data_IF_857400296004
#
_entry.id   IF_857400296004
#
_cell.length_a   1.000
_cell.length_b   1.000
_cell.length_c   1.000
_cell.angle_alpha   90.00
_cell.angle_beta   90.00
_cell.angle_gamma   90.00
#
_symmetry.space_group_name_H-M   'P 1'
#
loop_
_entity.id
_entity.type
_entity.pdbx_description
1 polymer ?
#
# COMPACT_ATOMS: atom_id res chain seq x y z
N UNK A 1 11.26 -22.28 8.15
CA UNK A 1 10.21 -21.17 9.17
C UNK A 1 9.11 -21.70 8.06
N UNK A 2 7.82 -21.70 8.96
CA UNK A 2 6.19 -21.54 8.36
C UNK A 2 6.18 -20.19 7.69
N UNK A 3 6.12 -20.36 6.38
CA UNK A 3 5.89 -19.17 5.67
C UNK A 3 4.65 -18.78 6.53
N UNK A 4 4.33 -17.41 7.52
CA UNK A 4 2.78 -16.88 7.64
C UNK A 4 1.80 -16.68 6.66
N UNK A 5 0.98 -17.85 6.43
CA UNK A 5 -0.09 -17.78 5.61
C UNK A 5 -1.28 -17.14 5.54
N UNK A 6 -1.41 -16.24 4.45
CA UNK A 6 -2.36 -15.09 4.17
C UNK A 6 -3.75 -16.28 4.33
N UNK A 7 -4.77 -15.45 4.97
CA UNK A 7 -5.83 -16.35 4.68
C UNK A 7 -7.10 -16.21 3.33
N UNK A 8 -7.32 -16.95 2.59
CA UNK A 8 -7.59 -16.67 1.35
C UNK A 8 -9.17 -17.17 1.50
N UNK A 9 -9.82 -16.47 1.22
CA UNK A 9 -11.66 -16.32 1.36
C UNK A 9 -11.89 -16.40 -0.55
N UNK A 10 -12.44 -16.41 -0.74
CA UNK A 10 -13.72 -16.35 -1.78
C UNK A 10 -14.82 -15.41 -1.38
N UNK A 11 -14.67 -14.42 -2.36
CA UNK A 11 -16.11 -13.13 -1.84
C UNK A 11 -17.00 -12.85 -3.05
N UNK A 12 -18.17 -12.29 -3.05
CA UNK A 12 -19.05 -11.95 -4.37
C UNK A 12 -19.64 -10.79 -3.70
N UNK A 13 -19.77 -9.53 -4.52
CA UNK A 13 -20.36 -8.47 -4.31
C UNK A 13 -20.48 -8.30 -5.51
N UNK A 14 -21.82 -7.38 -5.80
CA UNK A 14 -22.31 -6.73 -6.83
C UNK A 14 -22.41 -7.52 -8.07
N UNK A 15 -22.22 -9.12 -8.08
CA UNK A 15 -21.86 -10.35 -9.21
C UNK A 15 -20.62 -10.42 -9.17
N UNK A 16 -19.55 -9.87 -8.63
CA UNK A 16 -17.88 -9.54 -8.72
C UNK A 16 -17.89 -10.45 -7.92
N UNK A 17 -16.64 -12.00 -8.66
CA UNK A 17 -16.40 -12.45 -8.07
C UNK A 17 -15.10 -11.92 -7.44
N UNK A 18 -14.27 -12.56 -6.36
CA UNK A 18 -13.13 -12.25 -6.28
C UNK A 18 -12.62 -12.70 -4.50
N UNK A 19 -10.75 -12.79 -4.54
CA UNK A 19 -10.49 -13.36 -3.86
C UNK A 19 -10.10 -12.12 -2.88
N UNK A 20 -10.41 -12.75 -1.51
CA UNK A 20 -9.68 -11.66 -0.35
C UNK A 20 -8.58 -12.38 0.55
N UNK A 21 -7.83 -12.06 0.64
CA UNK A 21 -6.78 -12.03 1.82
C UNK A 21 -6.40 -11.55 2.38
N UNK A 22 -6.25 -12.12 3.77
CA UNK A 22 -6.64 -11.64 4.83
C UNK A 22 -5.44 -11.85 5.77
N UNK A 23 -4.70 -11.16 6.74
CA UNK A 23 -3.43 -11.09 7.63
C UNK A 23 -4.07 -12.48 8.75
N UNK A 24 -3.29 -13.47 9.02
CA UNK A 24 -3.58 -14.54 10.19
C UNK A 24 -4.10 -12.98 11.40
N UNK A 25 -4.44 -13.81 12.27
CA UNK A 25 -4.89 -13.31 13.67
C UNK A 25 -4.30 -12.02 14.78
N UNK A 26 -4.89 -11.17 14.93
CA UNK A 26 -4.67 -9.49 15.26
C UNK A 26 -3.15 -10.00 16.62
N UNK A 27 -2.66 -10.73 16.95
CA UNK A 27 -1.50 -11.31 17.55
C UNK A 27 0.00 -11.25 16.86
N UNK A 28 -0.47 -11.94 15.27
CA UNK A 28 0.66 -11.87 14.15
C UNK A 28 0.25 -10.56 13.35
N UNK A 29 -0.42 -9.70 13.20
CA UNK A 29 -0.29 -8.47 12.46
C UNK A 29 0.93 -7.35 13.12
N UNK A 30 0.75 -7.29 14.26
CA UNK A 30 2.40 -6.79 14.89
C UNK A 30 3.43 -6.64 14.31
N UNK A 31 3.92 -8.06 14.21
CA UNK A 31 4.78 -8.77 13.55
C UNK A 31 4.97 -9.03 11.63
N UNK A 32 3.57 -9.03 11.26
CA UNK A 32 3.67 -9.57 10.04
C UNK A 32 4.40 -8.25 9.40
N UNK A 33 5.69 -8.64 8.62
CA UNK A 33 6.06 -7.60 7.25
C UNK A 33 7.18 -8.49 6.37
N UNK A 34 6.03 -8.73 5.24
CA UNK A 34 6.74 -9.93 4.01
C UNK A 34 7.03 -8.91 2.49
N UNK A 35 8.29 -9.52 2.77
CA UNK A 35 8.85 -9.26 1.26
C UNK A 35 9.61 -9.75 0.43
N UNK A 36 9.00 -10.10 -0.76
CA UNK A 36 9.23 -11.32 -1.57
C UNK A 36 9.36 -10.66 -2.96
N UNK A 37 10.12 -11.54 -3.67
CA UNK A 37 10.35 -11.74 -5.26
C UNK A 37 8.88 -11.90 -6.17
N UNK A 38 8.39 -10.89 -7.10
CA UNK A 38 7.35 -11.00 -7.49
C UNK A 38 7.78 -11.95 -8.79
N UNK A 39 8.94 -12.06 -9.19
CA UNK A 39 8.90 -13.20 -10.30
C UNK A 39 8.82 -14.36 -9.44
N UNK A 40 8.86 -14.83 -8.30
CA UNK A 40 8.54 -15.88 -7.48
C UNK A 40 7.49 -16.41 -6.80
N UNK A 41 6.89 -14.95 -6.58
CA UNK A 41 5.15 -14.60 -6.63
C UNK A 41 4.24 -15.19 -7.74
N UNK A 42 4.52 -14.75 -8.67
CA UNK A 42 4.38 -15.39 -10.01
C UNK A 42 4.25 -16.68 -10.72
N UNK A 43 5.39 -17.06 -10.27
CA UNK A 43 5.70 -19.04 -10.25
C UNK A 43 5.08 -19.72 -9.53
N UNK A 44 5.21 -19.63 -8.06
CA UNK A 44 4.49 -19.89 -7.20
C UNK A 44 2.68 -20.11 -6.98
N UNK A 45 2.70 -18.77 -7.08
CA UNK A 45 0.86 -18.06 -6.81
C UNK A 45 0.60 -17.74 -7.92
N UNK A 46 0.49 -18.09 -9.27
CA UNK A 46 -0.03 -17.21 -10.20
C UNK A 46 -1.41 -16.30 -10.03
N UNK A 47 -2.35 -17.33 -9.46
CA UNK A 47 -3.89 -16.83 -9.07
C UNK A 47 -3.63 -15.54 -8.39
N UNK A 48 -2.51 -15.60 -7.19
CA UNK A 48 -2.44 -14.25 -6.69
C UNK A 48 -2.36 -12.88 -6.90
N UNK A 49 -2.00 -12.96 -8.46
CA UNK A 49 -1.50 -11.75 -9.72
C UNK A 49 -2.86 -11.58 -10.41
N UNK A 50 -3.17 -13.13 -11.37
CA UNK A 50 -4.02 -12.86 -12.10
C UNK A 50 -5.65 -12.90 -11.87
N UNK A 51 -6.00 -13.53 -10.77
CA UNK A 51 -7.43 -13.26 -10.22
C UNK A 51 -7.86 -11.97 -9.86
N UNK A 52 -8.67 -11.15 -9.63
CA UNK A 52 -9.40 -10.26 -9.08
C UNK A 52 -9.25 -10.17 -7.86
N UNK A 53 -8.71 -9.68 -6.93
CA UNK A 53 -8.40 -9.75 -5.28
C UNK A 53 -8.33 -8.41 -4.61
N UNK A 54 -8.42 -8.63 -3.16
CA UNK A 54 -8.59 -7.66 -2.35
C UNK A 54 -7.05 -8.31 -1.40
N UNK A 55 -7.25 -7.13 -0.52
CA UNK A 55 -6.29 -7.78 0.87
C UNK A 55 -6.65 -6.42 2.06
N UNK A 56 -6.08 -7.01 3.12
CA UNK A 56 -6.76 -6.05 4.31
C UNK A 56 -5.21 -5.81 5.01
N UNK A 57 -4.56 -5.74 4.11
CA UNK A 57 -3.29 -4.62 4.40
C UNK A 57 -2.55 -4.03 3.26
N UNK A 58 -1.19 -2.88 3.45
CA UNK A 58 -0.59 -2.12 3.19
C UNK A 58 -0.07 -2.77 1.83
N UNK A 59 0.17 -2.78 0.63
CA UNK A 59 1.09 -3.23 -0.10
C UNK A 59 1.86 -2.24 -1.20
N UNK A 60 2.93 -2.82 -1.27
CA UNK A 60 3.94 -1.93 -2.31
C UNK A 60 4.56 -3.35 -3.38
N UNK A 61 4.14 -2.73 -4.67
CA UNK A 61 4.85 -3.71 -5.47
C UNK A 61 5.92 -2.60 -6.35
N UNK A 62 7.23 -2.45 -6.45
CA UNK A 62 8.32 -2.18 -7.22
C UNK A 62 8.89 -3.14 -8.27
N UNK A 63 8.49 -2.87 -9.80
CA UNK A 63 8.65 -3.59 -10.66
C UNK A 63 10.23 -3.09 -11.11
N UNK A 64 11.16 -4.21 -11.26
CA UNK A 64 12.42 -3.71 -12.13
C UNK A 64 12.96 -4.24 -12.88
N UNK A 65 11.75 -5.17 -13.64
CA UNK A 65 11.72 -5.64 -14.83
C UNK A 65 10.49 -6.14 -15.58
N UNK A 66 10.51 -5.95 -16.76
CA UNK A 66 8.82 -6.61 -17.23
C UNK A 66 7.63 -5.66 -17.74
N UNK A 67 6.99 -6.07 -18.15
CA UNK A 67 5.41 -5.31 -19.04
C UNK A 67 4.37 -6.03 -18.58
N UNK A 68 3.58 -5.41 -17.99
CA UNK A 68 2.05 -5.74 -17.65
C UNK A 68 1.56 -4.84 -18.03
N UNK A 69 0.13 -5.26 -17.53
CA UNK A 69 -0.79 -4.21 -17.07
C UNK A 69 -1.63 -4.38 -15.20
N UNK A 70 -1.43 -3.21 -14.82
CA UNK A 70 -2.15 -3.36 -13.29
C UNK A 70 -3.32 -2.24 -13.43
N UNK A 71 -4.63 -3.36 -13.25
CA UNK A 71 -6.28 -3.13 -13.17
C UNK A 71 -6.43 -2.36 -11.40
N UNK A 72 -6.77 -1.83 -11.30
CA UNK A 72 -7.06 -1.21 -9.84
C UNK A 72 -8.65 -0.71 -10.10
N UNK A 73 -9.41 -0.89 -9.32
CA UNK A 73 -10.74 -0.50 -9.46
C UNK A 73 -11.18 -0.03 -10.82
N UNK A 74 -11.20 -0.98 -12.01
CA UNK A 74 -11.28 -0.84 -13.25
C UNK A 74 -10.19 0.09 -14.15
N UNK A 75 -9.82 1.01 -12.99
CA UNK A 75 -8.53 1.75 -13.98
C UNK A 75 -7.30 1.04 -14.10
N UNK A 76 -6.69 0.88 -15.76
CA UNK A 76 -5.85 0.47 -16.29
C UNK A 76 -4.29 1.53 -16.22
N UNK A 77 -3.29 0.52 -15.60
CA UNK A 77 -2.05 1.04 -15.46
C UNK A 77 -0.69 0.20 -15.95
N UNK A 78 0.10 0.82 -16.73
CA UNK A 78 1.11 -0.15 -17.17
C UNK A 78 2.23 0.02 -16.30
N UNK A 79 2.47 -1.18 -16.66
CA UNK A 79 3.99 -1.86 -15.50
C UNK A 79 4.90 -1.48 -16.69
N UNK A 80 5.89 -1.10 -15.86
CA UNK A 80 7.41 -1.13 -16.63
C UNK A 80 8.83 -0.73 -15.47
N UNK A 81 9.87 -0.63 -16.05
CA UNK A 81 10.89 -0.51 -15.44
C UNK A 81 10.68 0.10 -14.50
N UNK A 82 10.82 0.39 -12.93
CA UNK A 82 10.88 1.23 -12.28
C UNK A 82 9.81 1.81 -11.47
N UNK A 83 8.31 1.03 -12.35
CA UNK A 83 6.95 1.56 -11.80
C UNK A 83 6.74 0.87 -10.10
N UNK A 84 6.39 1.72 -9.41
CA UNK A 84 5.84 1.44 -8.34
C UNK A 84 4.22 1.75 -7.95
N UNK A 85 4.00 0.55 -7.17
CA UNK A 85 2.23 0.72 -6.88
C UNK A 85 2.32 0.43 -5.32
N UNK A 86 0.85 1.64 -5.22
CA UNK A 86 0.92 1.40 -3.50
C UNK A 86 -0.38 1.59 -3.53
N UNK A 87 -1.02 -0.03 -2.73
CA UNK A 87 -2.32 -0.20 -2.39
C UNK A 87 -2.22 -0.29 -1.16
N UNK A 88 -3.81 0.86 -0.63
CA UNK A 88 -3.72 0.75 0.59
C UNK A 88 -4.96 -0.83 0.89
N UNK A 89 -5.07 -1.04 2.04
CA UNK A 89 -6.09 -2.08 2.03
C UNK A 89 -7.47 -2.14 0.94
N UNK A 90 -8.29 -3.32 0.71
CA UNK A 90 -9.94 -3.08 0.32
C UNK A 90 -9.23 -2.94 -1.40
N UNK A 91 -9.08 -1.74 -2.28
CA UNK A 91 -8.92 -1.47 -3.80
C UNK A 91 -8.59 -3.17 -4.35
N UNK A 92 -10.25 -3.50 -5.26
CA UNK A 92 -10.35 -5.02 -6.02
C UNK A 92 -8.91 -4.80 -7.16
N UNK A 93 -8.02 -5.45 -6.96
CA UNK A 93 -7.13 -5.31 -8.51
C UNK A 93 -6.48 -6.39 -8.84
N UNK A 94 -5.90 -6.63 -9.96
CA UNK A 94 -5.67 -7.63 -10.36
C UNK A 94 -4.63 -7.28 -11.65
N UNK A 95 -4.18 -8.38 -12.23
CA UNK A 95 -2.72 -7.86 -13.06
C UNK A 95 -3.23 -8.91 -14.67
N UNK A 96 -2.90 -8.16 -15.90
CA UNK A 96 -2.83 -8.64 -17.26
C UNK A 96 -1.66 -8.47 -17.63
N UNK A 97 -1.61 -9.50 -18.93
CA UNK A 97 -0.29 -9.71 -19.50
C UNK A 97 1.32 -9.75 -18.86
N UNK A 98 1.13 -10.13 -17.46
CA UNK A 98 2.58 -9.87 -17.49
C UNK A 98 3.86 -10.93 -18.36
N UNK A 99 4.54 -9.89 -18.35
CA UNK A 99 5.67 -10.81 -19.62
C UNK A 99 7.27 -10.46 -18.49
N UNK A 100 7.79 -11.31 -18.41
CA UNK A 100 9.04 -11.26 -17.84
C UNK A 100 9.65 -10.17 -16.64
N UNK A 101 8.34 -9.60 -15.77
CA UNK A 101 8.27 -9.82 -14.63
C UNK A 101 9.25 -9.83 -13.33
N UNK A 102 10.17 -8.75 -12.75
CA UNK A 102 10.74 -8.97 -11.77
C UNK A 102 10.78 -7.85 -11.05
N UNK A 103 11.11 -8.13 -9.44
CA UNK A 103 10.71 -6.84 -8.53
C UNK A 103 10.84 -7.22 -7.24
N UNK A 104 10.01 -6.35 -6.32
CA UNK A 104 9.86 -6.83 -5.05
C UNK A 104 8.62 -6.25 -4.80
N UNK A 105 7.62 -7.14 -3.94
CA UNK A 105 6.51 -6.94 -3.00
C UNK A 105 7.00 -6.63 -1.52
N UNK A 106 6.12 -5.67 -1.37
CA UNK A 106 6.41 -5.78 0.52
C UNK A 106 5.21 -5.38 0.58
N UNK A 107 4.51 -6.57 1.83
CA UNK A 107 3.34 -6.44 2.81
C UNK A 107 3.18 -6.12 4.08
N UNK A 108 2.27 -5.01 5.06
CA UNK A 108 2.65 -4.71 6.06
C UNK A 108 1.51 -4.48 6.41
N UNK A 109 0.93 -4.67 8.07
CA UNK A 109 -0.51 -4.07 8.60
C UNK A 109 -0.24 -2.83 8.69
N UNK A 110 -1.30 -1.40 9.11
CA UNK A 110 -1.46 -0.69 9.37
C UNK A 110 -0.54 -0.50 10.34
N UNK A 111 -0.24 -1.50 11.34
CA UNK A 111 0.53 -0.92 12.25
C UNK A 111 2.01 -0.53 12.62
N UNK A 112 2.32 -0.82 11.42
CA UNK A 112 3.88 -0.34 11.30
C UNK A 112 3.77 1.09 10.29
N UNK A 113 2.73 1.62 10.24
CA UNK A 113 2.28 3.33 9.68
C UNK A 113 2.45 4.07 10.88
N UNK A 114 1.47 3.12 11.80
CA UNK A 114 1.15 4.35 13.23
C UNK A 114 2.73 4.10 13.95
N UNK A 115 3.39 3.36 13.78
CA UNK A 115 5.00 3.45 14.43
C UNK A 115 5.74 4.91 13.97
N UNK A 116 5.52 5.52 12.49
CA UNK A 116 5.53 6.56 11.93
C UNK A 116 5.09 7.45 12.92
N UNK A 117 6.01 8.45 12.64
CA UNK A 117 5.41 10.24 13.66
C UNK A 117 3.99 10.68 12.58
N UNK A 118 3.57 11.31 13.39
CA UNK A 118 1.97 11.77 12.80
C UNK A 118 1.92 12.07 11.58
N UNK A 119 2.86 13.44 11.60
CA UNK A 119 3.02 14.72 10.50
C UNK A 119 3.28 13.64 9.17
N UNK A 120 4.48 13.08 9.62
CA UNK A 120 4.66 12.03 8.12
C UNK A 120 4.06 11.18 7.75
N UNK A 121 3.13 10.15 8.83
CA UNK A 121 2.65 9.42 8.34
C UNK A 121 1.06 9.93 7.22
N UNK A 122 0.84 11.36 7.75
CA UNK A 122 -0.56 11.45 7.59
C UNK A 122 0.08 12.02 5.72
N UNK A 123 1.32 12.17 5.42
CA UNK A 123 1.91 12.46 4.40
C UNK A 123 1.96 11.79 3.54
N UNK A 124 2.23 10.47 3.82
CA UNK A 124 2.90 8.87 3.35
C UNK A 124 0.96 8.77 2.58
N UNK A 125 0.38 8.34 3.89
CA UNK A 125 -0.65 8.00 3.80
C UNK A 125 -1.93 8.64 2.37
N UNK A 126 -1.41 9.84 2.43
CA UNK A 126 -2.42 10.85 1.49
C UNK A 126 -1.85 10.95 0.19
N UNK A 127 -0.03 10.80 0.08
CA UNK A 127 -0.01 10.86 -1.34
C UNK A 127 0.66 9.39 -1.93
N UNK A 128 1.02 7.99 -1.04
CA UNK A 128 0.78 6.66 -1.46
C UNK A 128 -0.60 5.79 -1.50
N UNK A 129 -0.79 6.25 -0.38
CA UNK A 129 -1.99 4.73 -0.05
C UNK A 129 -3.80 5.55 0.01
N UNK A 130 -3.56 6.81 -0.14
CA UNK A 130 -5.27 7.13 -0.53
C UNK A 130 -4.73 8.96 -1.46
N UNK A 131 -4.48 8.77 -2.56
CA UNK A 131 -4.40 10.01 -3.86
C UNK A 131 -5.75 10.52 -3.79
N UNK A 132 -5.98 11.63 -3.64
CA UNK A 132 -7.32 12.16 -4.53
C UNK A 132 -7.97 11.82 -5.39
N UNK A 133 -6.74 11.97 -6.59
CA UNK A 133 -7.02 11.69 -8.19
C UNK A 133 -6.82 10.08 -8.28
N UNK A 134 -7.38 9.19 -9.26
CA UNK A 134 -6.78 7.76 -9.42
C UNK A 134 -6.13 7.21 -8.77
N UNK A 135 -5.00 6.31 -8.89
CA UNK A 135 -4.15 5.33 -8.17
C UNK A 135 -3.11 6.16 -8.29
N UNK A 136 -2.41 5.56 -6.77
CA UNK A 136 -0.88 6.10 -6.54
C UNK A 136 0.13 5.24 -6.74
N UNK A 137 1.11 5.64 -7.86
CA UNK A 137 2.31 4.99 -8.65
C UNK A 137 2.94 6.56 -9.28
N UNK A 138 4.50 5.74 -8.66
CA UNK A 138 5.81 6.78 -9.39
C UNK A 138 6.49 5.46 -10.31
N UNK A 139 7.31 6.59 -10.68
CA UNK A 139 8.55 5.69 -11.42
C UNK A 139 9.57 6.15 -10.60
N UNK A 140 10.55 5.19 -10.50
CA UNK A 140 11.90 5.37 -9.69
C UNK A 140 12.96 4.70 -10.91
N UNK A 141 13.99 6.15 -10.91
CA UNK A 141 15.13 6.03 -12.14
C UNK A 141 16.02 5.21 -11.37
N UNK A 142 16.87 4.41 -11.96
CA UNK A 142 18.45 3.71 -11.80
C UNK A 142 19.04 4.45 -10.52
N UNK A 143 19.27 5.67 -10.96
CA UNK A 143 20.22 6.23 -10.11
C UNK A 143 19.39 6.89 -9.00
N UNK A 144 18.12 6.31 -8.51
CA UNK A 144 17.05 6.88 -7.13
C UNK A 144 16.92 5.14 -6.63
N UNK A 145 17.06 3.81 -7.66
CA UNK A 145 16.98 2.74 -7.32
C UNK A 145 17.95 2.14 -6.58
N UNK A 146 19.23 2.52 -6.92
CA UNK A 146 20.52 2.36 -6.26
C UNK A 146 20.68 3.41 -4.70
N UNK A 147 20.08 4.42 -4.64
CA UNK A 147 20.70 4.99 -3.52
C UNK A 147 19.22 3.64 -2.48
N UNK A 148 18.35 3.26 -2.50
CA UNK A 148 17.19 2.61 -2.14
C UNK A 148 17.53 1.42 -1.98
N UNK A 149 17.93 0.68 -2.84
CA UNK A 149 18.13 -0.57 -2.58
C UNK A 149 19.39 -1.53 -1.43
N UNK A 150 20.33 -0.21 -0.71
CA UNK A 150 20.30 -0.85 0.52
C UNK A 150 19.68 -1.10 1.72
N UNK A 151 18.25 -0.07 1.76
CA UNK A 151 17.40 -0.22 2.52
C UNK A 151 16.12 -1.68 2.57
N UNK A 152 16.61 -1.31 1.28
CA UNK A 152 15.69 -2.80 1.22
C UNK A 152 16.44 -4.08 1.18
N UNK A 153 17.46 -3.97 1.15
CA UNK A 153 18.29 -5.15 1.18
C UNK A 153 18.28 -5.72 3.06
N UNK A 154 18.59 -4.77 3.71
CA UNK A 154 18.51 -4.90 4.99
C UNK A 154 17.28 -5.24 5.71
N UNK A 155 15.71 -4.99 5.07
CA UNK A 155 14.43 -5.32 5.13
C UNK A 155 14.31 -6.88 4.83
N UNK A 156 15.22 -7.18 3.44
CA UNK A 156 15.44 -8.62 3.23
C UNK A 156 16.19 -9.71 4.24
N UNK A 157 17.42 -8.80 4.82
CA UNK A 157 18.04 -9.56 5.58
C UNK A 157 17.82 -9.77 7.09
N UNK A 158 17.08 -9.06 7.59
CA UNK A 158 15.87 -8.68 8.80
C UNK A 158 14.82 -9.43 8.80
N UNK A 159 14.13 -9.66 7.65
CA UNK A 159 13.22 -10.86 7.32
C UNK A 159 13.47 -12.13 7.56
N UNK A 160 14.89 -12.20 7.23
CA UNK A 160 15.63 -13.99 7.37
C UNK A 160 15.69 -14.27 8.77
N UNK A 161 15.75 -12.80 9.49
CA UNK A 161 16.45 -13.27 10.71
C UNK A 161 14.84 -14.06 11.74
N UNK A 162 15.66 -14.50 13.20
CA UNK A 162 14.56 -14.49 14.38
C UNK A 162 14.84 -13.63 15.47
N UNK A 163 13.64 -12.63 15.58
CA UNK A 163 13.66 -12.07 16.66
C UNK A 163 13.16 -12.87 18.21
N UNK A 164 13.33 -12.62 18.83
CA UNK A 164 13.20 -12.81 20.40
C UNK A 164 12.32 -11.73 20.53
N UNK A 165 12.24 -10.26 20.05
CA UNK A 165 11.51 -9.26 21.28
C UNK A 165 11.12 -9.07 19.67
N UNK A 166 9.97 -9.30 19.62
CA UNK A 166 8.83 -8.96 18.28
C UNK A 166 8.73 -7.28 17.91
N UNK A 167 8.91 -6.51 19.46
CA UNK A 167 8.51 -5.61 19.40
C UNK A 167 9.14 -4.90 18.77
N UNK A 168 10.83 -4.60 19.03
CA UNK A 168 12.01 -4.46 18.68
C UNK A 168 12.12 -4.55 16.85
N UNK A 169 11.63 -6.03 16.27
CA UNK A 169 11.46 -6.32 14.92
C UNK A 169 10.40 -5.43 14.06
N UNK A 170 9.31 -5.29 14.97
CA UNK A 170 8.40 -4.43 14.26
C UNK A 170 8.85 -2.80 14.11
N UNK A 171 9.74 -2.42 14.82
CA UNK A 171 10.04 -0.79 15.66
C UNK A 171 11.35 -1.00 14.19
N UNK A 172 11.59 -1.67 13.95
CA UNK A 172 13.01 -2.14 13.06
C UNK A 172 12.65 -2.26 11.84
N UNK A 173 11.52 -2.78 11.00
CA UNK A 173 11.05 -2.95 10.17
C UNK A 173 10.44 -1.19 10.21
N UNK A 174 9.65 -0.84 10.93
CA UNK A 174 9.03 0.74 10.72
C UNK A 174 9.91 1.63 10.34
N UNK A 175 10.95 1.49 11.19
CA UNK A 175 12.47 2.52 10.84
C UNK A 175 13.18 2.49 9.22
N UNK A 176 12.86 1.14 8.98
CA UNK A 176 13.14 0.93 7.36
C UNK A 176 12.55 1.27 6.25
N UNK A 177 10.95 0.95 7.24
CA UNK A 177 9.88 0.89 5.67
C UNK A 177 9.64 2.85 5.96
N UNK A 178 9.81 4.05 7.31
CA UNK A 178 9.75 5.19 7.07
C UNK A 178 11.05 5.67 5.60
N UNK A 179 12.26 5.34 5.87
CA UNK A 179 13.14 5.64 5.31
C UNK A 179 12.69 5.56 3.70
N UNK A 180 12.80 4.65 3.79
CA UNK A 180 12.55 3.74 1.83
C UNK A 180 11.22 4.59 1.43
N UNK A 181 9.90 4.86 2.08
CA UNK A 181 8.83 5.70 1.44
C UNK A 181 9.19 7.26 1.99
N UNK A 182 10.21 7.82 2.63
CA UNK A 182 10.70 9.19 2.55
C UNK A 182 11.24 9.50 1.34
N UNK A 183 12.20 8.39 0.58
CA UNK A 183 13.01 8.04 -0.64
C UNK A 183 12.64 8.11 -1.51
N UNK A 184 11.28 7.15 -0.88
CA UNK A 184 10.44 6.79 -2.29
C UNK A 184 9.67 8.72 -2.66
N UNK A 185 9.24 9.52 -2.20
CA UNK A 185 8.73 10.65 -1.81
C UNK A 185 9.29 11.84 -2.58
N UNK A 186 11.05 11.72 -2.21
CA UNK A 186 11.66 12.56 -2.99
C UNK A 186 12.15 12.44 -4.10
N UNK A 187 12.56 10.92 -4.94
CA UNK A 187 13.36 10.71 -5.36
C UNK A 187 12.40 9.98 -6.65
N UNK A 188 11.17 10.15 -6.55
CA UNK A 188 10.00 9.06 -7.05
C UNK A 188 9.59 10.48 -8.07
N UNK A 189 9.58 9.76 -9.31
CA UNK A 189 8.87 10.73 -10.47
C UNK A 189 7.41 10.37 -10.42
N UNK A 190 6.38 11.18 -9.80
CA UNK A 190 5.33 11.34 -9.50
C UNK A 190 4.47 12.00 -10.74
N UNK A 191 3.50 11.48 -11.50
CA UNK A 191 2.51 11.86 -12.27
C UNK A 191 1.46 13.16 -11.84
N UNK A 192 0.61 13.64 -12.50
CA UNK A 192 0.27 14.78 -11.82
C UNK A 192 -0.66 15.17 -11.21
N UNK A 193 -0.95 14.20 -9.76
CA UNK A 193 -1.37 14.25 -8.61
C UNK A 193 -0.46 15.35 -7.90
N UNK A 194 -1.37 16.18 -8.42
CA UNK A 194 -1.63 18.04 -8.01
C UNK A 194 -1.37 18.26 -6.30
N UNK A 195 -0.69 17.34 -5.62
CA UNK A 195 -0.59 17.67 -4.07
C UNK A 195 0.42 18.66 -3.54
N UNK A 196 1.16 19.61 -4.43
CA UNK A 196 2.39 20.06 -4.19
C UNK A 196 2.38 21.16 -3.12
N UNK A 197 1.02 21.50 -2.63
CA UNK A 197 0.91 22.58 -2.44
C UNK A 197 -0.57 22.23 -0.89
N UNK A 198 -0.80 21.30 -0.69
CA UNK A 198 -1.41 20.99 0.51
C UNK A 198 -0.91 21.04 1.96
N UNK A 199 -1.49 21.40 2.83
CA UNK A 199 -0.58 21.50 4.43
C UNK A 199 -1.09 19.70 5.00
N UNK A 200 0.60 19.82 5.86
CA UNK A 200 -0.01 18.35 6.48
C UNK A 200 -1.56 18.13 7.62
N UNK A 201 -1.97 18.88 8.02
CA UNK A 201 -3.43 18.66 8.86
C UNK A 201 -4.54 18.44 7.38
N UNK A 202 -4.60 18.89 6.30
CA UNK A 202 -5.64 18.88 5.29
C UNK A 202 -5.32 17.60 4.79
N UNK A 203 -4.08 16.75 4.41
CA UNK A 203 -3.89 15.45 4.18
C UNK A 203 -4.02 14.46 5.21
N UNK A 204 -4.27 14.71 6.28
CA UNK A 204 -4.77 14.07 7.76
C UNK A 204 -6.10 13.96 7.71
N UNK A 205 -6.76 15.14 7.75
CA UNK A 205 -8.19 15.17 7.24
C UNK A 205 -8.80 14.18 6.22
N UNK A 206 -8.35 14.31 4.63
CA UNK A 206 -8.43 14.03 3.51
C UNK A 206 -8.17 12.27 4.00
N UNK A 207 -7.22 11.69 4.12
CA UNK A 207 -6.86 10.13 4.23
C UNK A 207 -7.42 9.86 5.39
N UNK A 208 -8.22 10.67 6.58
CA UNK A 208 -8.94 9.85 7.55
C UNK A 208 -10.27 9.66 6.93
N UNK A 209 -11.11 10.43 6.08
CA UNK A 209 -12.20 10.87 5.35
C UNK A 209 -12.08 9.63 4.85
N UNK A 210 -11.34 9.83 3.60
CA UNK A 210 -11.20 8.41 2.95
C UNK A 210 -11.19 7.19 3.38
N UNK A 211 -10.86 7.02 4.19
CA UNK A 211 -10.54 5.42 5.15
C UNK A 211 -11.70 5.33 5.76
N UNK A 212 -12.22 6.43 6.89
CA UNK A 212 -13.95 6.37 7.13
C UNK A 212 -15.14 5.94 6.09
N UNK A 213 -15.38 6.72 5.36
CA UNK A 213 -16.06 6.11 4.16
C UNK A 213 -16.05 4.57 3.62
N UNK A 214 -14.92 4.19 3.46
CA UNK A 214 -14.21 2.90 3.03
C UNK A 214 -14.85 1.65 4.35
N UNK A 215 -14.59 2.59 5.54
CA UNK A 215 -14.65 1.35 6.72
C UNK A 215 -16.62 1.31 6.99
N UNK A 216 -17.31 2.60 6.47
CA UNK A 216 -18.83 2.72 7.04
C UNK A 216 -19.64 3.08 5.75
N UNK A 217 -19.27 2.77 4.24
CA UNK A 217 -19.95 3.63 3.33
C UNK A 217 -21.29 2.30 3.32
N UNK A 218 -21.31 1.16 4.16
CA UNK A 218 -22.58 0.34 3.97
C UNK A 218 -23.25 0.82 5.12
N UNK A 219 -23.09 1.44 6.04
CA UNK A 219 -24.19 2.13 7.21
C UNK A 219 -23.99 3.19 6.79
N UNK A 220 -23.14 3.86 6.73
CA UNK A 220 -23.20 5.63 6.40
C UNK A 220 -23.09 5.91 4.99
N UNK A 221 -24.19 6.78 5.07
CA UNK A 221 -24.22 7.34 3.35
C UNK A 221 -23.94 8.71 3.10
N UNK A 222 -24.30 9.37 4.11
CA UNK A 222 -24.56 10.68 4.50
C UNK A 222 -23.29 11.24 4.73
N UNK A 223 -22.49 12.94 3.95
CA UNK A 223 -20.99 13.38 4.34
C UNK A 223 -21.37 13.89 5.83
N UNK A 224 -22.23 14.15 6.69
CA UNK A 224 -22.96 14.78 7.72
C UNK A 224 -22.07 14.28 8.91
N UNK A 225 -22.20 12.89 8.43
CA UNK A 225 -21.63 11.70 9.33
C UNK A 225 -20.37 11.46 9.63
N UNK A 226 -19.61 11.72 8.51
CA UNK A 226 -18.56 11.82 8.64
C UNK A 226 -17.57 13.27 9.24
N UNK A 227 -18.39 14.52 8.78
CA UNK A 227 -17.89 15.41 8.91
C UNK A 227 -17.86 15.58 10.62
N UNK A 228 -19.26 15.42 11.39
CA UNK A 228 -19.27 15.49 12.90
C UNK A 228 -18.33 14.42 13.48
N UNK A 229 -17.69 13.20 12.59
CA UNK A 229 -16.70 12.15 13.54
C UNK A 229 -15.66 12.85 12.93
N UNK A 230 -14.82 13.43 12.21
CA UNK A 230 -13.70 14.16 11.49
C UNK A 230 -14.01 15.41 12.51
N UNK A 231 -14.79 16.55 13.10
CA UNK A 231 -14.38 17.50 13.80
C UNK A 231 -14.24 18.23 13.03
N UNK A 232 -14.56 18.19 11.63
CA UNK A 232 -14.63 19.69 10.85
C UNK A 232 -15.58 19.87 9.80
N UNK A 233 -15.52 21.33 9.46
CA UNK A 233 -16.45 21.80 8.71
C UNK A 233 -17.47 21.13 7.08
N UNK A 234 -18.31 21.37 6.45
CA UNK A 234 -18.76 21.11 5.20
C UNK A 234 -17.45 21.69 4.26
N UNK A 235 -17.51 23.00 4.33
CA UNK A 235 -16.65 23.85 3.57
C UNK A 235 -15.12 23.68 4.23
N UNK A 236 -14.77 23.08 4.78
CA UNK A 236 -13.17 22.41 5.33
C UNK A 236 -12.89 20.89 4.29
N UNK A 237 -14.23 20.33 4.54
CA UNK A 237 -13.79 19.02 4.17
C UNK A 237 -13.72 19.34 2.37
N UNK A 238 -14.51 20.24 1.52
CA UNK A 238 -14.52 20.19 0.24
C UNK A 238 -12.91 20.47 -0.57
N UNK A 239 -12.40 21.43 0.98
CA UNK A 239 -11.45 22.43 0.41
C UNK A 239 -9.99 20.82 0.33
N UNK A 240 -10.35 19.61 1.11
CA UNK A 240 -9.40 18.71 0.85
C UNK A 240 -9.92 17.61 0.10
N UNK A 241 -10.94 17.35 -0.55
CA UNK A 241 -11.49 16.34 -2.11
C UNK A 241 -11.69 17.25 -2.68
#
# INVERSE_FOLDING_TARGET
MEKQTLEKKKKVHNNISYLQYDLPTDQAKMSFFDISDISAIQKMHPEALQETHCHNFYSIFWFNAGEGTHIVDFDEYEIGQGTVFFLSPKPLHTYRNLSNVDGIAMCFPEEFLLKIDNELQGRIKAKMFYPANGFAHCKISEAAKEKMMPIVKLMQEASALQYEDKSLQASYFASLLSLLLIDMIRLGEWGDSSFSNVSSDSFQVYAKFVQMVEDNYIESHAVKDYIEKLGVSQTTLNQYT
#
